data_IF_925209766070
#
_entry.id   IF_925209766070
#
_cell.length_a   1.000
_cell.length_b   1.000
_cell.length_c   1.000
_cell.angle_alpha   90.00
_cell.angle_beta   90.00
_cell.angle_gamma   90.00
#
_symmetry.space_group_name_H-M   'P 1'
#
loop_
_entity.id
_entity.type
_entity.pdbx_description
1 polymer ?
#
# COMPACT_ATOMS: atom_id res chain seq x y z
N UNK A 1 47.19 -21.75 5.94
CA UNK A 1 45.89 -22.05 4.45
C UNK A 1 44.98 -20.55 4.84
N UNK A 2 45.39 -19.98 3.60
CA UNK A 2 44.40 -19.11 3.44
C UNK A 2 42.93 -20.03 3.40
N UNK A 3 41.79 -18.89 3.41
CA UNK A 3 40.90 -18.58 3.06
C UNK A 3 39.77 -17.79 3.22
N UNK A 4 40.09 -16.33 3.14
CA UNK A 4 39.24 -15.08 3.02
C UNK A 4 37.58 -15.68 2.38
N UNK A 5 36.72 -15.43 2.80
CA UNK A 5 35.57 -15.79 2.41
C UNK A 5 34.87 -14.51 2.16
N UNK A 6 35.34 -14.48 0.31
CA UNK A 6 34.74 -13.76 -0.72
C UNK A 6 33.37 -12.52 0.22
N UNK A 7 33.96 -11.54 -0.87
CA UNK A 7 32.87 -10.52 -0.19
C UNK A 7 31.95 -10.63 -1.50
N UNK A 8 30.87 -11.28 -1.30
CA UNK A 8 29.56 -11.10 -2.46
C UNK A 8 28.74 -9.94 -1.77
N UNK A 9 29.33 -9.15 -2.43
CA UNK A 9 28.84 -7.64 -2.62
C UNK A 9 27.43 -7.86 -4.18
N UNK A 10 26.58 -8.16 -3.56
CA UNK A 10 25.26 -8.14 -4.52
C UNK A 10 25.38 -7.26 -5.62
N UNK A 11 25.80 -7.56 -6.84
CA UNK A 11 25.79 -6.45 -7.60
C UNK A 11 24.02 -6.27 -7.65
N UNK A 12 23.55 -4.98 -8.08
CA UNK A 12 21.63 -4.80 -8.05
C UNK A 12 21.99 -5.66 -9.89
N UNK A 13 21.13 -6.58 -9.94
CA UNK A 13 20.33 -7.06 -10.79
C UNK A 13 19.87 -5.58 -11.85
N UNK A 14 20.35 -5.86 -12.33
CA UNK A 14 20.31 -4.66 -13.62
C UNK A 14 19.16 -4.93 -13.83
N UNK A 15 18.10 -4.38 -13.34
CA UNK A 15 16.65 -4.39 -13.57
C UNK A 15 16.53 -3.85 -15.13
N UNK A 16 15.98 -4.24 -16.24
CA UNK A 16 15.71 -3.55 -17.49
C UNK A 16 14.52 -2.39 -16.98
N UNK A 17 14.86 -1.10 -16.81
CA UNK A 17 14.17 -0.01 -16.73
C UNK A 17 14.33 1.09 -17.57
N UNK A 18 13.07 1.24 -18.59
CA UNK A 18 13.34 2.30 -19.17
C UNK A 18 13.27 3.82 -18.90
N UNK A 19 14.38 5.02 -18.77
CA UNK A 19 14.51 5.85 -17.83
C UNK A 19 15.49 5.78 -17.19
N UNK A 20 15.93 6.89 -16.73
CA UNK A 20 17.51 7.16 -16.14
C UNK A 20 16.85 7.34 -14.16
N UNK A 21 17.63 7.41 -13.39
CA UNK A 21 17.48 7.61 -12.59
C UNK A 21 16.41 8.63 -11.79
N UNK A 22 15.18 8.43 -10.65
CA UNK A 22 13.88 9.21 -10.57
C UNK A 22 14.85 10.50 -10.50
N UNK A 23 15.52 11.27 -9.62
CA UNK A 23 16.28 12.67 -9.02
C UNK A 23 16.38 12.93 -10.60
N UNK A 24 17.06 12.33 -11.77
CA UNK A 24 17.45 12.78 -12.88
C UNK A 24 16.46 13.11 -13.84
N UNK A 25 15.17 12.30 -13.73
CA UNK A 25 14.19 12.94 -14.40
C UNK A 25 12.93 14.11 -13.83
N UNK A 26 12.87 14.02 -11.80
CA UNK A 26 12.59 15.08 -11.44
C UNK A 26 13.35 16.49 -11.62
N UNK A 27 14.85 16.55 -12.54
CA UNK A 27 15.37 17.78 -12.33
C UNK A 27 15.02 17.59 -14.01
N UNK A 28 14.63 17.01 -15.13
CA UNK A 28 14.54 17.33 -15.88
C UNK A 28 13.26 18.02 -16.25
N UNK A 29 11.96 17.63 -15.41
CA UNK A 29 10.89 18.03 -15.18
C UNK A 29 10.48 19.06 -14.77
N UNK A 30 11.56 19.69 -14.32
CA UNK A 30 11.85 20.97 -13.24
C UNK A 30 12.20 22.00 -14.62
N UNK A 31 12.84 21.32 -16.01
CA UNK A 31 13.37 22.23 -16.76
C UNK A 31 12.56 22.08 -18.22
N UNK A 32 11.32 21.66 -17.62
CA UNK A 32 10.40 21.62 -18.97
C UNK A 32 10.31 20.77 -20.00
N UNK A 33 10.93 19.32 -19.56
CA UNK A 33 11.18 18.16 -20.11
C UNK A 33 9.89 17.06 -19.12
N UNK A 34 9.03 16.51 -20.19
CA UNK A 34 7.47 15.94 -19.68
C UNK A 34 8.07 14.06 -20.08
N UNK A 35 9.27 14.59 -21.25
CA UNK A 35 8.92 12.77 -21.49
C UNK A 35 9.24 11.74 -20.80
N UNK A 36 10.47 11.70 -20.04
CA UNK A 36 10.72 10.99 -18.99
C UNK A 36 10.08 10.91 -18.27
N UNK A 37 9.49 11.69 -17.82
CA UNK A 37 8.42 11.74 -16.37
C UNK A 37 6.99 10.88 -16.59
N UNK A 38 6.56 11.09 -17.64
CA UNK A 38 5.35 10.36 -18.36
C UNK A 38 5.62 9.43 -18.69
N UNK A 39 6.52 8.44 -18.89
CA UNK A 39 7.01 7.07 -19.09
C UNK A 39 7.40 6.54 -18.05
N UNK A 40 7.52 7.02 -17.02
CA UNK A 40 7.69 6.84 -15.83
C UNK A 40 6.26 6.94 -15.05
N UNK A 41 5.66 7.43 -15.07
CA UNK A 41 4.22 7.09 -14.43
C UNK A 41 3.39 6.09 -15.41
N UNK A 42 3.74 6.03 -16.99
CA UNK A 42 3.35 5.06 -17.61
C UNK A 42 3.66 3.74 -17.03
N UNK A 43 5.10 3.45 -16.61
CA UNK A 43 5.25 1.68 -16.17
C UNK A 43 5.19 2.32 -15.09
N UNK A 44 4.75 2.63 -13.95
CA UNK A 44 4.61 2.62 -12.25
C UNK A 44 2.81 2.28 -12.70
N UNK A 45 1.92 2.86 -13.88
CA UNK A 45 0.49 2.42 -14.03
C UNK A 45 0.36 0.96 -14.55
N UNK A 46 1.65 0.23 -14.86
CA UNK A 46 1.25 -1.08 -15.49
C UNK A 46 0.88 -2.20 -14.66
N UNK A 47 -0.27 -2.75 -14.67
CA UNK A 47 -0.71 -3.40 -14.22
C UNK A 47 0.15 -5.05 -13.60
N UNK A 48 0.63 -5.11 -14.59
CA UNK A 48 1.83 -6.17 -15.00
C UNK A 48 3.41 -5.72 -14.84
N UNK A 49 3.26 -4.66 -14.15
CA UNK A 49 4.66 -4.15 -13.43
C UNK A 49 5.54 -5.91 -12.37
N UNK A 50 6.60 -5.52 -12.42
CA UNK A 50 7.21 -6.86 -12.29
C UNK A 50 7.97 -6.53 -10.78
N UNK A 51 8.34 -7.37 -9.78
CA UNK A 51 8.52 -7.30 -8.17
C UNK A 51 9.68 -6.46 -8.71
N UNK A 52 10.59 -6.68 -9.19
CA UNK A 52 12.03 -6.31 -9.18
C UNK A 52 12.14 -5.03 -10.01
N UNK A 53 11.12 -4.54 -10.48
CA UNK A 53 10.97 -2.88 -11.03
C UNK A 53 10.51 -2.46 -9.69
N UNK A 54 8.98 -2.83 -9.03
CA UNK A 54 8.65 -2.10 -8.13
C UNK A 54 9.97 -2.00 -7.09
N UNK A 55 10.18 -3.16 -6.64
CA UNK A 55 11.43 -2.91 -5.60
C UNK A 55 12.64 -1.58 -6.50
N UNK A 56 12.89 -1.83 -7.65
CA UNK A 56 13.73 -0.85 -7.86
C UNK A 56 13.64 1.43 -7.53
N UNK A 57 12.09 0.81 -8.09
CA UNK A 57 11.48 2.28 -8.03
C UNK A 57 10.79 2.81 -6.80
N UNK A 58 10.68 1.98 -5.94
CA UNK A 58 10.71 2.07 -4.66
C UNK A 58 11.54 2.73 -3.76
N UNK A 59 13.11 2.21 -4.07
CA UNK A 59 14.28 2.49 -3.79
C UNK A 59 14.82 3.84 -4.00
N UNK A 60 14.27 4.31 -5.67
CA UNK A 60 14.43 5.48 -5.91
C UNK A 60 13.98 6.67 -5.09
N UNK A 61 12.64 6.07 -5.30
CA UNK A 61 11.59 7.44 -4.57
C UNK A 61 11.69 7.80 -3.00
N UNK A 62 12.52 6.47 -2.43
CA UNK A 62 12.73 6.32 -0.87
C UNK A 62 13.82 7.58 -0.74
N UNK A 63 15.14 7.56 -2.24
CA UNK A 63 16.70 8.35 -1.73
C UNK A 63 16.17 9.73 -2.32
N UNK A 64 15.03 9.86 -3.16
CA UNK A 64 14.71 11.90 -3.27
C UNK A 64 12.77 11.90 -2.72
N UNK A 65 12.96 10.93 -1.14
CA UNK A 65 11.75 11.08 -0.87
C UNK A 65 10.99 12.82 -0.30
N UNK A 66 12.27 13.66 -0.41
CA UNK A 66 12.20 15.40 -0.33
C UNK A 66 11.74 16.09 -0.93
N UNK A 67 12.25 16.08 -2.30
CA UNK A 67 11.73 16.00 -3.98
C UNK A 67 10.42 16.01 -4.39
N UNK A 68 9.51 15.19 -3.60
CA UNK A 68 8.39 14.72 -4.08
C UNK A 68 7.41 15.81 -3.69
N UNK A 69 7.29 17.28 -4.00
CA UNK A 69 6.60 18.16 -3.82
C UNK A 69 5.26 18.02 -3.84
N UNK A 70 4.29 18.58 -3.67
CA UNK A 70 3.04 18.93 -4.48
C UNK A 70 2.98 19.13 -5.97
N UNK A 71 3.71 19.79 -6.68
CA UNK A 71 3.75 19.21 -7.90
C UNK A 71 3.66 17.76 -8.53
N UNK A 72 4.46 16.98 -7.91
CA UNK A 72 4.43 15.59 -8.02
C UNK A 72 3.22 14.72 -7.61
N UNK A 73 2.27 15.24 -6.84
CA UNK A 73 0.76 14.63 -6.27
C UNK A 73 0.32 13.54 -7.06
N UNK A 74 0.32 13.46 -7.93
CA UNK A 74 -0.40 12.92 -9.06
C UNK A 74 0.72 11.19 -9.35
N UNK A 75 1.71 11.46 -9.19
CA UNK A 75 3.15 10.48 -9.46
C UNK A 75 3.07 9.91 -8.00
N UNK A 76 2.77 10.24 -6.63
CA UNK A 76 2.40 9.69 -5.22
C UNK A 76 1.06 8.95 -5.51
N UNK A 77 0.15 9.63 -5.98
CA UNK A 77 -1.10 8.67 -6.10
C UNK A 77 -0.90 7.48 -7.00
N UNK A 78 -0.13 7.24 -7.77
CA UNK A 78 -0.03 6.42 -8.66
C UNK A 78 1.44 5.14 -8.18
N UNK A 79 1.82 5.81 -6.98
CA UNK A 79 2.38 4.82 -6.22
C UNK A 79 1.61 3.98 -5.39
N UNK A 80 1.41 5.03 -4.97
CA UNK A 80 -0.08 4.86 -3.74
C UNK A 80 -0.66 3.24 -4.16
N UNK A 81 -1.17 3.15 -5.61
CA UNK A 81 -2.28 2.39 -6.51
C UNK A 81 -1.11 1.10 -6.51
N UNK A 82 0.41 1.40 -6.48
CA UNK A 82 1.03 -0.06 -7.15
C UNK A 82 0.32 -1.42 -6.16
N UNK A 83 0.42 -2.81 -6.90
CA UNK A 83 -0.31 -3.45 -6.37
C UNK A 83 0.86 -4.23 -5.54
N UNK A 84 0.98 -4.00 -4.30
CA UNK A 84 2.35 -4.16 -3.26
C UNK A 84 1.28 -5.49 -2.46
N UNK A 85 0.11 -5.37 -1.92
CA UNK A 85 -0.18 -6.73 -1.65
C UNK A 85 -0.37 -7.98 -2.32
N UNK A 86 -0.32 -9.10 -1.79
CA UNK A 86 0.33 -10.25 -2.23
C UNK A 86 1.05 -10.47 -3.20
N UNK A 87 1.99 -9.59 -3.59
CA UNK A 87 3.47 -9.84 -3.94
C UNK A 87 4.48 -10.62 -3.27
N UNK A 88 5.82 -10.67 -4.13
CA UNK A 88 6.82 -11.10 -3.12
C UNK A 88 7.03 -10.36 -1.81
N UNK A 89 7.45 -11.24 0.00
CA UNK A 89 7.68 -10.71 0.73
C UNK A 89 8.95 -9.33 0.25
N UNK A 90 9.86 -9.45 -0.18
CA UNK A 90 10.66 -7.92 -0.49
C UNK A 90 9.85 -6.88 -1.05
N UNK A 91 9.26 -6.88 -2.05
CA UNK A 91 8.44 -6.12 -2.44
C UNK A 91 7.58 -5.28 -1.45
N UNK A 92 7.00 -6.17 -0.58
CA UNK A 92 5.93 -5.94 0.39
C UNK A 92 7.16 -5.19 1.70
N UNK A 93 8.47 -5.43 1.62
CA UNK A 93 9.02 -4.73 2.59
C UNK A 93 9.42 -3.15 2.35
N UNK A 94 10.07 -3.26 1.18
CA UNK A 94 10.29 -1.80 0.44
C UNK A 94 9.12 -1.20 0.28
N UNK A 95 7.83 -1.29 0.31
CA UNK A 95 6.74 -0.86 0.09
C UNK A 95 6.41 -0.12 1.73
N UNK A 96 6.58 -0.82 2.87
CA UNK A 96 6.36 -0.64 3.85
C UNK A 96 7.17 0.65 4.54
N UNK A 97 8.98 0.50 3.91
CA UNK A 97 9.57 1.41 4.28
C UNK A 97 9.52 2.88 3.37
N UNK A 98 8.83 2.37 2.31
CA UNK A 98 8.60 4.14 1.59
C UNK A 98 7.40 4.35 1.45
N UNK A 99 6.29 3.66 2.50
CA UNK A 99 5.07 4.39 3.39
C UNK A 99 5.92 5.52 4.52
N UNK A 100 6.68 4.52 5.26
CA UNK A 100 7.25 4.93 6.68
C UNK A 100 8.00 6.42 6.22
N UNK A 101 9.24 6.55 4.62
CA UNK A 101 9.81 7.44 4.62
C UNK A 101 8.81 8.49 4.31
N UNK A 102 7.43 8.34 3.57
CA UNK A 102 6.94 9.19 2.95
C UNK A 102 5.60 10.24 4.14
N UNK A 103 5.29 9.11 4.91
CA UNK A 103 4.72 9.86 5.94
C UNK A 103 5.17 10.68 7.10
N UNK A 104 6.37 10.26 7.16
CA UNK A 104 7.31 11.19 8.03
C UNK A 104 8.01 12.34 7.72
N UNK A 105 7.97 11.96 6.16
CA UNK A 105 8.88 13.25 5.67
C UNK A 105 7.61 14.43 5.00
N UNK A 106 6.68 14.06 4.80
CA UNK A 106 5.13 14.59 4.22
C UNK A 106 3.96 13.87 4.85
N UNK A 107 3.78 14.43 6.01
CA UNK A 107 2.51 14.25 6.93
C UNK A 107 0.98 14.65 6.02
N UNK A 108 1.29 15.44 4.88
CA UNK A 108 -0.23 15.61 4.28
C UNK A 108 -0.14 14.51 3.26
N UNK A 109 0.38 13.52 2.82
CA UNK A 109 -0.20 12.57 2.17
C UNK A 109 -0.53 11.62 3.11
N UNK A 110 -0.50 11.90 4.76
CA UNK A 110 -1.25 10.70 5.34
C UNK A 110 -2.43 10.28 5.51
N UNK A 111 -3.43 10.94 5.38
CA UNK A 111 -4.85 10.38 5.25
C UNK A 111 -5.01 9.53 3.45
N UNK A 112 -4.31 10.13 2.58
CA UNK A 112 -4.32 9.38 1.20
C UNK A 112 -3.51 7.90 1.54
N UNK A 113 -2.27 7.38 2.58
CA UNK A 113 -1.90 6.46 2.63
C UNK A 113 -3.07 5.73 3.68
N UNK A 114 -4.05 6.19 4.05
CA UNK A 114 -4.74 5.55 5.44
C UNK A 114 -5.65 5.06 4.76
N UNK A 115 -6.18 5.91 3.82
CA UNK A 115 -7.31 5.63 2.80
C UNK A 115 -6.89 4.52 1.97
N UNK A 116 -5.55 4.23 1.00
CA UNK A 116 -4.90 3.44 0.23
C UNK A 116 -5.26 1.91 1.45
N UNK A 117 -4.48 1.79 2.70
CA UNK A 117 -4.51 0.21 3.36
C UNK A 117 -6.10 0.50 3.49
N UNK A 118 -6.61 0.94 4.04
CA UNK A 118 -8.25 0.56 4.71
C UNK A 118 -8.99 0.48 3.36
N UNK A 119 -8.91 0.83 2.32
CA UNK A 119 -9.32 0.35 1.22
C UNK A 119 -9.06 -1.31 0.88
N UNK A 120 -7.99 -1.83 1.30
CA UNK A 120 -7.58 -3.39 1.55
C UNK A 120 -8.33 -4.15 2.30
N UNK A 121 -9.10 -3.95 2.83
CA UNK A 121 -9.82 -4.67 4.47
C UNK A 121 -10.77 -5.08 3.55
N UNK A 122 -11.28 -5.18 1.86
CA UNK A 122 -12.28 -5.35 1.56
C UNK A 122 -12.04 -6.10 0.36
N UNK A 123 -10.65 -6.11 0.23
CA UNK A 123 -10.07 -7.15 -0.82
C UNK A 123 -10.35 -8.20 -1.18
N UNK A 124 -11.20 -8.97 -2.01
CA UNK A 124 -11.04 -10.16 -2.63
C UNK A 124 -9.12 -9.85 -3.07
N UNK A 125 -8.22 -11.14 -3.60
CA UNK A 125 -7.24 -11.45 -4.32
C UNK A 125 -8.26 -11.42 -5.57
N UNK A 126 -7.69 -11.03 -5.99
CA UNK A 126 -8.04 -10.99 -7.80
C UNK A 126 -7.38 -12.16 -8.19
N UNK A 127 -8.09 -13.30 -8.18
CA UNK A 127 -7.11 -14.53 -9.10
C UNK A 127 -7.62 -14.23 -10.77
N UNK A 128 -6.73 -13.96 -11.19
CA UNK A 128 -6.06 -13.47 -12.46
C UNK A 128 -6.45 -14.84 -13.51
N UNK A 129 -8.04 -15.24 -13.65
CA UNK A 129 -8.51 -16.23 -14.85
C UNK A 129 -9.36 -16.48 -14.23
N UNK A 130 -10.79 -16.81 -15.02
CA UNK A 130 -11.68 -17.46 -15.03
C UNK A 130 -11.73 -18.93 -14.96
N UNK A 131 -11.63 -19.25 -13.47
CA UNK A 131 -12.44 -20.85 -13.08
C UNK A 131 -13.35 -20.28 -11.83
N UNK A 132 -14.98 -21.19 -11.97
CA UNK A 132 -15.58 -21.07 -11.21
C UNK A 132 -15.75 -22.08 -9.73
N UNK A 133 -16.15 -21.52 -9.03
CA UNK A 133 -16.19 -21.88 -7.27
C UNK A 133 -15.80 -23.38 -7.81
N UNK A 134 -14.30 -23.31 -6.82
CA UNK A 134 -13.75 -24.52 -6.62
C UNK A 134 -13.34 -24.12 -4.86
N UNK A 135 -14.40 -24.95 -4.11
CA UNK A 135 -14.05 -25.08 -2.52
C UNK A 135 -12.49 -25.94 -1.98
N UNK A 136 -11.49 -25.41 -2.61
CA UNK A 136 -10.35 -25.39 -2.73
C UNK A 136 -9.75 -24.03 -2.36
N UNK A 137 -9.91 -24.07 -0.77
CA UNK A 137 -9.62 -23.20 0.18
C UNK A 137 -8.04 -22.95 -0.38
N UNK A 138 -7.45 -21.82 -0.65
CA UNK A 138 -5.97 -21.69 -0.26
C UNK A 138 -5.86 -20.22 1.29
N UNK A 139 -6.84 -21.26 2.00
CA UNK A 139 -7.45 -19.74 3.10
C UNK A 139 -6.06 -19.61 4.12
N UNK A 140 -4.56 -19.35 3.04
CA UNK A 140 -3.59 -19.28 4.02
C UNK A 140 -3.04 -17.83 3.36
N UNK A 141 -3.65 -17.40 1.86
CA UNK A 141 -3.02 -16.70 1.66
C UNK A 141 -3.78 -14.89 1.98
N UNK A 142 -4.93 -15.05 1.81
CA UNK A 142 -6.36 -13.87 3.00
C UNK A 142 -5.55 -13.66 4.10
N UNK A 143 -5.49 -14.27 5.04
CA UNK A 143 -4.74 -13.77 6.76
C UNK A 143 -3.54 -12.80 6.21
N UNK A 144 -2.71 -13.75 5.75
CA UNK A 144 -1.41 -12.59 4.85
C UNK A 144 -1.68 -11.42 4.40
N UNK A 145 -2.18 -11.43 3.64
CA UNK A 145 -2.54 -9.90 3.00
C UNK A 145 -3.57 -9.03 3.80
N UNK A 146 -4.45 -9.41 4.99
CA UNK A 146 -4.76 -8.42 5.58
C UNK A 146 -3.58 -8.49 6.69
N UNK A 147 -2.79 -9.33 7.00
CA UNK A 147 -1.37 -9.06 8.35
C UNK A 147 -0.66 -7.79 7.44
N UNK A 148 -0.67 -8.20 6.27
CA UNK A 148 0.24 -7.09 6.19
C UNK A 148 -0.40 -5.55 5.69
N UNK A 149 -1.92 -5.36 5.44
CA UNK A 149 -2.52 -4.33 6.04
C UNK A 149 -2.60 -3.88 7.13
N UNK A 150 -2.53 -4.46 8.33
CA UNK A 150 -2.47 -4.09 9.88
C UNK A 150 -1.27 -3.68 10.02
N UNK A 151 -0.34 -4.22 9.57
CA UNK A 151 1.30 -3.94 9.64
C UNK A 151 1.67 -2.60 9.67
N UNK A 152 1.06 -2.00 8.14
CA UNK A 152 0.95 -1.05 7.12
C UNK A 152 0.50 0.24 8.20
N UNK A 153 -0.76 -0.40 8.53
CA UNK A 153 -1.92 0.66 9.46
C UNK A 153 -0.99 1.50 10.78
N UNK A 154 -0.62 -0.08 11.17
CA UNK A 154 0.44 -0.01 12.80
C UNK A 154 1.18 0.92 12.56
N UNK A 155 2.09 1.26 11.29
CA UNK A 155 3.46 1.52 10.44
C UNK A 155 3.08 3.57 10.78
N UNK A 156 1.73 3.59 9.98
CA UNK A 156 1.88 4.59 9.41
C UNK A 156 0.92 5.70 10.82
N UNK A 157 0.02 4.76 11.55
CA UNK A 157 -0.56 5.40 12.97
C UNK A 157 0.07 5.76 14.12
N UNK A 158 1.62 5.41 14.04
CA UNK A 158 2.96 6.15 14.85
C UNK A 158 2.90 7.56 14.76
N UNK A 159 2.20 8.16 13.57
CA UNK A 159 2.92 9.62 13.24
C UNK A 159 1.88 10.66 13.46
N UNK A 160 0.79 10.27 13.88
CA UNK A 160 -0.24 10.99 14.25
C UNK A 160 -1.61 10.86 15.12
N UNK A 161 -2.05 11.72 15.99
CA UNK A 161 -3.11 10.89 16.63
C UNK A 161 -4.42 10.51 15.86
N UNK A 162 -4.80 9.10 16.05
CA UNK A 162 -5.01 8.25 15.85
C UNK A 162 -6.38 8.40 15.31
N UNK A 163 -7.09 8.92 16.08
CA UNK A 163 -8.69 8.84 16.31
C UNK A 163 -9.60 10.19 15.27
N UNK A 164 -8.80 11.04 14.84
CA UNK A 164 -9.48 12.30 13.92
C UNK A 164 -9.42 11.87 12.23
N UNK A 165 -8.30 11.23 11.82
CA UNK A 165 -7.87 10.88 10.34
C UNK A 165 -8.29 8.99 10.40
N UNK A 166 -8.63 8.42 11.14
CA UNK A 166 -8.87 6.99 10.55
C UNK A 166 -10.44 6.39 10.57
N UNK A 167 -11.13 7.45 12.11
CA UNK A 167 -12.37 7.17 12.00
C UNK A 167 -13.04 7.20 10.99
N UNK A 168 -13.08 8.88 10.55
CA UNK A 168 -13.99 9.02 9.45
C UNK A 168 -13.39 8.07 7.93
N UNK A 169 -12.51 7.60 8.20
CA UNK A 169 -11.82 6.64 6.86
C UNK A 169 -12.67 5.93 6.98
N UNK A 170 -12.37 5.02 8.35
CA UNK A 170 -13.64 4.04 8.38
C UNK A 170 -14.79 3.98 8.06
N UNK A 171 -15.56 4.76 8.79
CA UNK A 171 -16.49 5.13 8.14
C UNK A 171 -16.96 5.14 6.89
N UNK A 172 -16.10 5.93 6.21
CA UNK A 172 -16.71 6.00 4.36
C UNK A 172 -15.85 4.82 3.55
N UNK A 173 -15.51 4.13 4.49
CA UNK A 173 -14.93 2.87 3.29
C UNK A 173 -15.53 1.80 4.00
N UNK A 174 -16.61 1.91 4.81
CA UNK A 174 -17.70 0.74 5.14
C UNK A 174 -18.33 0.49 3.69
N UNK A 175 -18.18 -1.06 3.80
CA UNK A 175 -18.94 -1.54 2.50
C UNK A 175 -20.25 -1.07 2.08
N UNK A 176 -21.01 -0.83 1.25
CA UNK A 176 -22.36 -0.63 0.84
C UNK A 176 -23.36 -2.11 1.31
N UNK A 177 -24.42 -2.02 1.61
CA UNK A 177 -25.37 -3.30 2.02
C UNK A 177 -25.46 -4.13 1.05
N UNK A 178 -25.81 -3.54 -0.64
CA UNK A 178 -25.55 -4.47 -1.50
C UNK A 178 -24.46 -5.20 -1.88
N UNK A 179 -23.08 -4.97 -1.17
CA UNK A 179 -22.73 -5.80 -1.56
C UNK A 179 -22.20 -7.21 -1.19
N UNK A 180 -21.66 -8.06 -1.32
CA UNK A 180 -21.67 -9.45 -1.00
C UNK A 180 -21.18 -9.83 0.66
N UNK A 181 -22.27 -10.40 1.04
CA UNK A 181 -21.65 -10.66 3.02
C UNK A 181 -20.94 -11.08 2.87
N UNK A 182 -19.90 -11.85 2.50
CA UNK A 182 -18.53 -12.08 2.53
C UNK A 182 -17.50 -10.75 2.37
N UNK A 183 -18.08 -9.59 1.91
CA UNK A 183 -17.11 -8.29 1.70
C UNK A 183 -17.34 -7.40 3.36
N UNK A 184 -18.77 -7.91 3.31
CA UNK A 184 -18.98 -7.45 5.06
C UNK A 184 -18.54 -7.61 5.66
N UNK A 185 -18.02 -9.11 6.03
CA UNK A 185 -17.74 -9.93 7.16
C UNK A 185 -16.24 -9.87 6.75
N UNK A 186 -15.37 -9.73 5.97
CA UNK A 186 -13.81 -9.51 5.83
C UNK A 186 -13.54 -7.57 6.53
N UNK A 187 -14.64 -6.81 5.97
CA UNK A 187 -14.40 -5.47 6.65
C UNK A 187 -14.70 -5.44 8.47
N UNK A 188 -15.96 -6.06 8.64
CA UNK A 188 -16.28 -5.55 9.95
C UNK A 188 -14.95 -7.08 10.85
N UNK A 189 -14.17 -8.25 10.10
CA UNK A 189 -13.29 -8.95 10.91
C UNK A 189 -11.84 -7.92 11.11
N UNK A 190 -11.39 -7.50 10.21
CA UNK A 190 -10.57 -6.21 10.05
C UNK A 190 -10.73 -5.21 11.08
N UNK A 191 -11.93 -4.40 11.56
CA UNK A 191 -12.53 -3.24 11.50
C UNK A 191 -12.58 -3.96 13.76
N UNK A 192 -12.77 -5.09 14.08
CA UNK A 192 -12.53 -5.69 15.06
C UNK A 192 -10.93 -5.64 15.34
N UNK A 193 -10.39 -6.12 14.23
CA UNK A 193 -8.55 -6.73 14.67
C UNK A 193 -8.00 -4.95 14.96
N UNK A 194 -8.99 -4.22 14.17
CA UNK A 194 -7.73 -2.54 14.76
C UNK A 194 -8.66 -2.70 16.10
N UNK A 195 -9.01 -2.82 16.58
CA UNK A 195 -9.65 -2.48 18.11
C UNK A 195 -8.59 -2.86 19.22
N UNK A 196 -8.23 -4.23 18.62
CA UNK A 196 -7.05 -4.89 19.71
C UNK A 196 -5.92 -4.44 19.56
N UNK A 197 -5.44 -3.22 18.70
CA UNK A 197 -3.93 -2.88 18.55
C UNK A 197 -4.15 -1.22 18.75
N UNK A 198 -5.12 -0.31 18.57
CA UNK A 198 -6.18 0.78 18.74
C UNK A 198 -7.04 0.79 19.99
N UNK A 199 -6.82 0.33 21.12
CA UNK A 199 -8.26 0.61 21.96
C UNK A 199 -8.88 2.16 22.12
N UNK A 200 -8.08 2.96 21.86
CA UNK A 200 -8.47 4.30 22.02
C UNK A 200 -9.51 4.53 20.95
N UNK A 201 -10.08 3.67 19.78
CA UNK A 201 -10.68 3.35 18.87
C UNK A 201 -11.97 2.40 18.95
N UNK A 202 -12.00 1.55 20.31
CA UNK A 202 -13.11 0.65 20.24
C UNK A 202 -14.39 0.63 20.13
N UNK A 203 -14.72 1.96 21.00
CA UNK A 203 -15.97 2.23 20.97
C UNK A 203 -16.60 2.87 19.70
N UNK A 204 -15.63 3.54 19.18
CA UNK A 204 -16.35 4.26 18.24
C UNK A 204 -16.52 3.11 16.77
N UNK A 205 -15.44 2.36 16.75
CA UNK A 205 -15.45 1.04 15.65
C UNK A 205 -17.10 0.17 16.04
N UNK A 206 -16.86 0.15 17.38
CA UNK A 206 -18.32 -1.07 17.85
C UNK A 206 -19.42 -0.32 17.58
N UNK A 207 -19.93 0.86 17.58
CA UNK A 207 -20.80 2.02 17.68
C UNK A 207 -21.29 2.12 16.16
N UNK A 208 -20.13 1.80 15.11
CA UNK A 208 -19.85 2.36 13.94
C UNK A 208 -20.56 0.55 13.23
N UNK A 209 -20.00 -0.11 13.53
CA UNK A 209 -20.84 -1.81 13.45
C UNK A 209 -22.15 -1.77 13.42
N UNK A 210 -22.49 -1.79 14.85
CA UNK A 210 -23.60 -2.05 15.45
C UNK A 210 -24.64 -0.89 14.63
N UNK A 211 -24.81 0.21 14.00
CA UNK A 211 -25.16 1.02 13.33
C UNK A 211 -25.15 0.69 11.95
N UNK A 212 -24.35 0.14 11.38
CA UNK A 212 -24.48 -0.25 10.10
C UNK A 212 -25.30 -1.96 10.35
N UNK A 213 -24.89 -2.88 11.09
CA UNK A 213 -26.21 -3.77 10.80
C UNK A 213 -27.17 -3.58 11.66
N UNK A 214 -27.77 -2.70 12.43
CA UNK A 214 -28.81 -2.04 12.25
C UNK A 214 -30.01 -1.96 11.12
N UNK A 215 -28.77 -1.31 10.26
CA UNK A 215 -29.27 -0.84 8.51
C UNK A 215 -30.11 -1.59 8.07
N UNK A 216 -29.05 -3.30 8.54
CA UNK A 216 -29.44 -4.98 7.47
C UNK A 216 -30.17 -5.53 8.26
N UNK A 217 -30.62 -5.43 9.19
CA UNK A 217 -31.97 -5.91 9.81
C UNK A 217 -33.72 -5.30 9.23
#
# INVERSE_FOLDING_TARGET
>A
METDAVDFLGSPVKTVRFGGNVEEILTKYKKGDLSDYELMKNQLADPEIKDAQIISWLQEFRSCVTQLNKDHEQLIYTILRLPWIGRSQPVVLEYMMFLSNLVSAQTVYLCACLRMVVSHFTQRVRVCGEVEFSDSDDETEFPRNFDQCHQALQLIIRYVPTRCFLMPILQEKFPFIHKSPRTLECYVHNLLRVTVYIPSLQRDILELIVEKMLKLD
#
